data_IF_353183194208
#
_entry.id   IF_353183194208
#
_cell.length_a   1.000
_cell.length_b   1.000
_cell.length_c   1.000
_cell.angle_alpha   90.00
_cell.angle_beta   90.00
_cell.angle_gamma   90.00
#
_symmetry.space_group_name_H-M   'P 1'
#
loop_
_entity.id
_entity.type
_entity.pdbx_description
1 polymer ?
#
# COMPACT_ATOMS: atom_id res chain seq x y z
N UNK A 1 -33.45 10.43 20.53
CA UNK A 1 -34.00 9.10 20.26
C UNK A 1 -32.17 8.47 20.07
N UNK A 2 -31.88 7.61 20.39
CA UNK A 2 -30.61 6.65 20.50
C UNK A 2 -29.86 6.71 19.32
N UNK A 3 -29.37 7.04 17.85
CA UNK A 3 -28.64 6.75 17.04
C UNK A 3 -27.71 5.24 16.89
N UNK A 4 -27.54 5.27 18.35
CA UNK A 4 -26.22 4.00 18.11
C UNK A 4 -26.71 2.71 18.15
N UNK A 5 -27.27 1.88 17.07
CA UNK A 5 -27.44 0.61 16.97
C UNK A 5 -27.27 0.31 15.45
N UNK A 6 -26.44 0.60 14.58
CA UNK A 6 -26.49 0.55 13.10
C UNK A 6 -25.24 -0.45 12.54
N UNK A 7 -24.44 -0.94 13.34
CA UNK A 7 -23.09 -1.91 12.68
C UNK A 7 -22.73 -2.19 13.42
N UNK A 8 -22.84 -4.16 13.34
CA UNK A 8 -21.82 -4.81 13.81
C UNK A 8 -20.20 -4.89 13.60
N UNK A 9 -19.38 -4.77 14.62
CA UNK A 9 -18.12 -4.54 14.04
C UNK A 9 -17.46 -3.79 13.09
N UNK A 10 -18.32 -2.37 13.56
CA UNK A 10 -17.94 -0.86 12.79
C UNK A 10 -16.27 -0.91 11.99
N UNK A 11 -15.28 -1.56 12.86
CA UNK A 11 -13.97 -1.37 12.59
C UNK A 11 -13.45 -2.16 11.21
N UNK A 12 -13.87 -3.25 10.93
CA UNK A 12 -14.26 -4.19 10.18
C UNK A 12 -15.04 -3.26 8.80
N UNK A 13 -16.15 -3.22 9.10
CA UNK A 13 -16.90 -2.58 8.34
C UNK A 13 -16.07 -1.46 6.99
N UNK A 14 -15.70 -0.07 8.25
CA UNK A 14 -14.61 0.27 7.58
C UNK A 14 -13.77 0.32 6.95
N UNK A 15 -12.96 -0.76 7.46
CA UNK A 15 -11.77 -1.34 6.55
C UNK A 15 -11.91 -2.02 5.11
N UNK A 16 -12.97 -2.82 5.09
CA UNK A 16 -14.06 -3.30 4.09
C UNK A 16 -14.29 -2.56 2.52
N UNK A 17 -14.50 -1.38 3.52
CA UNK A 17 -15.34 -0.13 2.35
C UNK A 17 -14.21 0.93 2.12
N UNK A 18 -12.67 0.13 2.21
CA UNK A 18 -11.62 1.19 1.67
C UNK A 18 -11.28 -0.24 0.13
N UNK A 19 -11.48 1.05 -0.82
CA UNK A 19 -11.03 -0.05 -2.33
C UNK A 19 -9.41 -0.06 -2.56
N UNK A 20 -8.50 0.36 -2.03
CA UNK A 20 -7.02 -0.26 -1.93
C UNK A 20 -7.21 -1.13 -1.42
N UNK A 21 -6.20 -2.34 -1.40
CA UNK A 21 -5.70 -3.19 -0.75
C UNK A 21 -4.93 -2.60 0.73
N UNK A 22 -5.90 -3.22 1.10
CA UNK A 22 -5.67 -3.15 2.61
C UNK A 22 -5.22 -4.57 3.46
N UNK A 23 -3.87 -4.97 4.15
CA UNK A 23 -3.70 -5.62 4.70
C UNK A 23 -3.09 -4.89 6.09
N UNK A 24 -3.42 -6.25 7.31
CA UNK A 24 -2.73 -5.73 8.98
C UNK A 24 -1.72 -6.82 9.36
N UNK A 25 -0.52 -6.99 9.22
CA UNK A 25 0.86 -7.81 10.35
C UNK A 25 1.12 -7.38 11.29
N UNK A 26 1.33 -8.60 11.90
CA UNK A 26 1.82 -8.56 13.13
C UNK A 26 3.17 -8.21 13.38
N UNK A 27 4.29 -8.01 14.36
CA UNK A 27 5.36 -8.12 14.20
C UNK A 27 6.47 -9.46 14.39
N UNK A 28 5.55 -10.45 13.95
CA UNK A 28 6.63 -11.45 13.50
C UNK A 28 5.86 -11.55 11.77
N UNK A 29 5.83 -10.62 11.35
CA UNK A 29 5.50 -10.48 9.94
C UNK A 29 4.51 -11.62 8.81
N UNK A 30 3.09 -12.09 10.06
CA UNK A 30 2.11 -12.79 9.72
C UNK A 30 1.05 -11.38 9.49
N UNK A 31 0.20 -12.25 8.51
CA UNK A 31 -0.96 -11.65 7.70
C UNK A 31 -1.66 -11.85 8.72
N UNK A 32 -2.41 -10.72 9.27
CA UNK A 32 -3.10 -11.00 10.77
C UNK A 32 -4.79 -10.70 9.84
N UNK A 33 -5.12 -9.77 9.03
CA UNK A 33 -5.79 -9.96 7.91
C UNK A 33 -6.03 -8.43 6.96
N UNK A 34 -6.82 -9.01 5.81
CA UNK A 34 -6.58 -8.55 4.41
C UNK A 34 -8.34 -8.63 4.31
N UNK A 35 -8.81 -7.01 3.34
CA UNK A 35 -9.98 -6.61 3.00
C UNK A 35 -10.12 -7.30 1.75
N UNK A 36 -11.47 -7.25 0.81
CA UNK A 36 -11.65 -8.00 -0.18
C UNK A 36 -10.70 -7.34 -1.13
N UNK A 37 -10.31 -6.33 -1.32
CA UNK A 37 -9.91 -5.79 -2.49
C UNK A 37 -8.36 -6.54 -2.19
N UNK A 38 -7.80 -6.80 -1.56
CA UNK A 38 -6.33 -7.57 -1.31
C UNK A 38 -6.26 -8.92 -1.48
N UNK A 39 -7.78 -9.69 -1.19
CA UNK A 39 -7.69 -10.64 -1.12
C UNK A 39 -8.31 -11.30 -3.10
N UNK A 40 -8.65 -9.99 -4.00
CA UNK A 40 -9.03 -9.79 -5.34
C UNK A 40 -7.90 -10.12 -6.02
N UNK A 41 -7.01 -9.44 -5.01
CA UNK A 41 -5.13 -8.58 -5.52
C UNK A 41 -4.28 -10.31 -5.98
N UNK A 42 -4.37 -10.95 -4.53
CA UNK A 42 -2.91 -11.65 -4.15
C UNK A 42 -3.62 -12.79 -3.62
N UNK A 43 -4.94 -13.35 -3.85
CA UNK A 43 -5.76 -14.09 -2.90
C UNK A 43 -5.89 -14.23 -1.78
N UNK A 44 -6.25 -15.16 -0.77
CA UNK A 44 -6.15 -15.18 0.87
C UNK A 44 -4.98 -15.57 1.04
N UNK A 45 -4.22 -14.69 2.17
CA UNK A 45 -2.91 -15.12 2.27
C UNK A 45 -2.83 -15.01 3.91
N UNK A 46 -3.79 -14.63 4.43
CA UNK A 46 -3.68 -15.09 6.21
C UNK A 46 -2.89 -15.70 6.75
N UNK A 47 -2.54 -15.74 8.31
CA UNK A 47 -1.79 -16.42 8.62
C UNK A 47 -0.40 -16.56 8.34
N UNK A 48 0.02 -16.25 6.88
CA UNK A 48 0.92 -16.25 6.06
C UNK A 48 2.08 -15.34 6.73
N UNK A 49 3.39 -15.71 6.50
CA UNK A 49 4.14 -14.74 6.35
C UNK A 49 4.15 -13.83 5.22
N UNK A 50 3.99 -12.27 5.54
CA UNK A 50 3.99 -11.42 4.31
C UNK A 50 4.87 -11.54 3.27
N UNK A 51 6.27 -11.52 3.76
CA UNK A 51 7.07 -11.90 2.71
C UNK A 51 7.18 -13.23 1.47
N UNK A 52 6.47 -14.28 2.45
CA UNK A 52 6.00 -15.35 1.97
C UNK A 52 4.94 -15.30 0.49
N UNK A 53 3.47 -14.16 1.31
CA UNK A 53 2.96 -13.86 0.38
C UNK A 53 3.12 -12.69 -0.75
N UNK A 54 4.02 -12.31 -0.69
CA UNK A 54 4.76 -11.57 -1.61
C UNK A 54 5.56 -12.11 -2.39
N UNK A 55 5.83 -13.40 -2.64
CA UNK A 55 6.65 -13.97 -3.64
C UNK A 55 8.54 -14.21 -3.09
N UNK A 56 8.95 -14.00 -1.88
CA UNK A 56 9.64 -14.30 -0.95
C UNK A 56 9.97 -15.47 -0.45
N UNK A 57 11.86 -15.09 -0.04
CA UNK A 57 11.51 -16.63 0.94
C UNK A 57 12.00 -16.28 2.37
N UNK A 58 12.19 -14.32 2.40
CA UNK A 58 12.86 -14.08 3.60
C UNK A 58 12.66 -12.63 3.71
N UNK A 59 12.29 -11.94 4.54
CA UNK A 59 12.36 -10.72 4.97
C UNK A 59 13.28 -9.85 3.89
N UNK A 60 11.90 -8.92 3.62
CA UNK A 60 12.63 -7.73 2.46
C UNK A 60 13.71 -7.15 3.32
N UNK A 61 14.79 -7.15 2.54
CA UNK A 61 16.12 -6.36 3.22
C UNK A 61 16.30 -4.83 3.34
N UNK A 62 15.52 -4.28 2.67
CA UNK A 62 14.57 -2.84 3.24
C UNK A 62 13.56 -2.67 3.80
N UNK A 63 13.12 -4.08 4.82
CA UNK A 63 11.40 -4.01 5.20
C UNK A 63 11.11 -2.77 5.96
N UNK A 64 9.98 -2.50 5.32
CA UNK A 64 9.29 -1.40 5.63
C UNK A 64 8.70 -1.20 7.17
N UNK A 65 8.03 -2.65 6.73
CA UNK A 65 7.21 -2.86 8.30
C UNK A 65 8.40 -2.74 9.64
N UNK A 66 9.78 -3.22 9.14
CA UNK A 66 10.39 -3.74 10.25
C UNK A 66 10.92 -2.11 10.64
N UNK A 67 11.16 -1.07 10.10
CA UNK A 67 11.10 0.36 10.05
C UNK A 67 10.18 1.10 10.73
N UNK A 68 9.02 0.60 10.97
CA UNK A 68 7.67 1.16 11.22
C UNK A 68 7.49 0.66 12.92
N UNK A 69 7.81 -0.85 12.97
CA UNK A 69 8.16 -1.26 14.20
C UNK A 69 9.10 -0.93 14.99
N UNK A 70 9.96 -0.46 14.42
CA UNK A 70 11.45 0.15 15.15
C UNK A 70 11.02 1.29 15.28
N UNK A 71 10.74 2.73 14.99
CA UNK A 71 10.42 4.00 15.20
C UNK A 71 8.90 4.46 15.26
N UNK A 72 7.72 3.01 15.27
CA UNK A 72 6.81 3.84 15.56
C UNK A 72 5.89 4.87 14.64
N UNK A 73 6.56 5.28 13.44
CA UNK A 73 6.25 6.06 12.38
C UNK A 73 5.39 5.42 11.28
N UNK A 74 5.05 6.50 10.32
CA UNK A 74 4.47 5.89 9.57
C UNK A 74 5.36 6.22 8.36
N UNK A 75 5.35 5.06 7.29
CA UNK A 75 6.18 5.31 6.34
C UNK A 75 5.51 5.04 4.92
N UNK A 76 6.07 5.66 3.79
CA UNK A 76 5.75 5.65 2.60
C UNK A 76 6.82 5.24 1.54
N UNK A 77 6.75 4.58 0.45
CA UNK A 77 7.61 4.14 -0.78
C UNK A 77 6.62 3.69 -1.48
N UNK A 78 7.24 3.87 -3.13
CA UNK A 78 6.76 3.31 -4.13
C UNK A 78 7.47 2.03 -4.48
N UNK A 79 6.75 1.10 -4.85
CA UNK A 79 6.88 -0.54 -5.48
C UNK A 79 6.45 -0.24 -7.06
N UNK A 80 7.37 -0.40 -7.66
CA UNK A 80 7.27 -1.41 -8.63
C UNK A 80 7.18 -2.16 -9.19
N UNK A 81 6.39 -3.36 -9.54
CA UNK A 81 6.07 -4.45 -9.79
C UNK A 81 6.11 -4.45 -11.56
N UNK A 82 6.84 -4.92 -12.01
CA UNK A 82 6.98 -5.90 -13.48
C UNK A 82 5.94 -6.96 -13.53
N UNK A 83 4.95 -6.39 -14.75
CA UNK A 83 4.01 -8.28 -15.24
C UNK A 83 4.47 -8.09 -16.45
N UNK A 84 3.82 -9.26 -17.04
CA UNK A 84 4.50 -9.57 -18.33
C UNK A 84 4.24 -8.56 -19.69
N UNK A 85 3.21 -8.05 -19.08
CA UNK A 85 2.52 -6.83 -20.19
C UNK A 85 2.71 -5.49 -19.83
N UNK A 86 3.01 -5.35 -18.56
CA UNK A 86 2.93 -3.70 -18.35
C UNK A 86 3.89 -3.57 -16.80
N UNK A 87 4.11 -2.21 -16.93
CA UNK A 87 4.87 -1.56 -15.24
C UNK A 87 3.43 -1.38 -14.34
N UNK A 88 3.26 -2.01 -13.26
CA UNK A 88 2.72 -1.50 -12.25
C UNK A 88 3.24 -0.30 -10.76
N UNK A 89 2.81 0.65 -11.35
CA UNK A 89 3.39 1.46 -10.21
C UNK A 89 2.52 1.59 -8.92
N UNK A 90 2.88 1.43 -7.24
CA UNK A 90 2.13 1.42 -6.23
C UNK A 90 2.88 1.92 -5.29
N UNK A 91 2.25 3.45 -4.61
CA UNK A 91 2.50 3.83 -3.70
C UNK A 91 1.47 2.60 -2.57
N UNK A 92 2.78 2.40 -1.67
CA UNK A 92 2.60 1.37 -0.56
C UNK A 92 2.86 2.69 0.83
N UNK A 93 1.68 2.29 1.96
CA UNK A 93 1.80 3.55 3.07
C UNK A 93 1.71 2.35 4.31
N UNK A 94 2.62 2.62 5.12
CA UNK A 94 2.75 1.21 6.46
C UNK A 94 2.48 2.12 7.65
N UNK A 95 1.32 1.88 8.14
CA UNK A 95 0.80 2.98 9.78
C UNK A 95 1.18 2.03 10.66
N UNK A 96 1.37 2.25 12.18
CA UNK A 96 1.40 1.64 13.85
C UNK A 96 -0.12 1.82 13.40
N UNK A 97 -0.42 0.59 14.14
CA UNK A 97 -1.70 0.14 14.65
C UNK A 97 -1.31 0.04 16.32
N UNK A 98 -1.95 1.02 17.22
CA UNK A 98 -1.97 0.99 18.56
C UNK A 98 -3.30 0.26 19.11
N UNK A 99 -2.59 -0.19 20.24
CA UNK A 99 -3.64 -0.35 21.23
C UNK A 99 -3.65 0.71 22.52
N UNK A 100 -4.89 0.55 23.33
CA UNK A 100 -5.43 1.21 24.30
C UNK A 100 -4.22 2.10 25.45
N UNK A 101 -3.40 0.99 25.39
CA UNK A 101 -1.80 1.67 26.27
C UNK A 101 -1.29 2.24 25.14
N UNK A 102 -1.29 2.80 23.63
CA UNK A 102 -0.55 3.17 23.05
C UNK A 102 0.75 2.14 22.38
N UNK A 103 0.71 0.97 22.66
CA UNK A 103 1.85 0.05 22.27
C UNK A 103 1.37 -0.28 20.81
N UNK A 104 2.37 -0.20 20.09
CA UNK A 104 2.33 -1.07 18.44
C UNK A 104 1.91 -2.33 18.27
N UNK A 105 0.66 -2.64 18.19
CA UNK A 105 0.25 -4.00 17.71
C UNK A 105 0.90 -4.97 16.87
N UNK A 106 0.22 -3.80 15.37
CA UNK A 106 0.08 -4.32 14.23
C UNK A 106 1.03 -3.24 13.71
N UNK A 107 0.66 -3.52 11.87
CA UNK A 107 1.53 -2.51 10.91
C UNK A 107 -0.13 -2.64 10.24
N UNK A 108 -0.36 -1.37 9.70
CA UNK A 108 -1.28 -1.37 8.67
C UNK A 108 -1.07 -1.08 7.41
N UNK A 109 -0.86 -1.82 6.43
CA UNK A 109 -0.51 -1.66 4.60
C UNK A 109 -1.37 -1.06 4.10
N UNK A 110 -1.54 0.03 3.26
CA UNK A 110 -2.40 -0.03 2.02
C UNK A 110 -1.38 0.73 0.86
N UNK A 111 -1.97 -0.46 0.01
CA UNK A 111 -1.50 -0.22 -1.78
C UNK A 111 -2.20 0.24 -2.58
N UNK A 112 -1.85 1.50 -2.65
CA UNK A 112 -2.71 2.52 -4.12
C UNK A 112 -1.72 2.47 -5.28
N UNK A 113 -2.53 1.86 -6.45
CA UNK A 113 -2.53 2.50 -7.24
C UNK A 113 -1.72 3.47 -8.04
N UNK A 114 -1.20 3.60 -8.56
CA UNK A 114 -0.45 5.38 -8.65
C UNK A 114 -0.44 5.27 -10.72
N UNK A 115 -0.31 4.19 -11.24
CA UNK A 115 -0.03 4.36 -12.71
C UNK A 115 -0.02 5.35 -13.77
N UNK A 116 -1.63 5.94 -13.42
CA UNK A 116 -2.73 6.53 -14.43
C UNK A 116 -1.58 8.43 -14.12
N UNK A 117 -1.00 8.61 -12.74
CA UNK A 117 -1.01 9.72 -12.44
C UNK A 117 0.99 9.71 -12.48
N UNK A 118 1.70 8.33 -12.94
CA UNK A 118 2.91 8.64 -13.64
C UNK A 118 2.61 8.81 -14.75
N UNK A 119 1.75 8.00 -15.26
CA UNK A 119 1.39 8.03 -17.26
C UNK A 119 1.42 9.68 -17.29
N UNK A 120 0.80 10.46 -16.81
CA UNK A 120 0.26 11.71 -16.83
C UNK A 120 1.30 12.81 -16.56
N UNK A 121 2.39 12.56 -15.36
CA UNK A 121 4.06 13.13 -15.13
C UNK A 121 4.49 12.71 -16.44
N UNK A 122 4.99 12.10 -16.86
CA UNK A 122 5.46 11.25 -17.93
C UNK A 122 4.91 12.06 -19.46
N UNK A 123 3.53 11.82 -19.45
CA UNK A 123 3.18 12.67 -20.44
C UNK A 123 3.17 14.18 -21.03
N UNK A 124 3.42 14.75 -19.67
CA UNK A 124 3.52 16.23 -19.46
C UNK A 124 4.70 16.49 -19.82
N UNK A 125 6.12 15.58 -19.42
CA UNK A 125 7.37 15.96 -19.34
C UNK A 125 8.02 15.52 -20.86
N UNK A 126 7.41 14.49 -21.29
CA UNK A 126 7.34 14.77 -23.23
C UNK A 126 6.96 15.94 -23.65
N UNK A 127 6.00 16.14 -23.34
CA UNK A 127 4.98 17.18 -24.37
C UNK A 127 6.45 18.75 -23.83
N UNK A 128 6.60 18.35 -23.10
CA UNK A 128 7.64 20.05 -22.47
C UNK A 128 8.71 19.94 -23.07
N UNK A 129 9.76 18.80 -23.12
CA UNK A 129 10.79 18.21 -24.01
C UNK A 129 10.42 18.74 -25.55
N UNK A 130 9.25 18.34 -25.86
CA UNK A 130 9.05 18.23 -27.51
C UNK A 130 8.64 19.93 -27.75
N UNK A 131 8.24 20.67 -26.91
CA UNK A 131 8.06 22.37 -26.95
C UNK A 131 8.96 23.06 -26.82
N UNK A 132 9.81 22.78 -25.88
CA UNK A 132 11.63 23.85 -25.66
C UNK A 132 11.99 23.30 -27.08
N UNK A 133 12.19 22.27 -27.49
CA UNK A 133 13.20 21.80 -29.31
C UNK A 133 12.50 22.71 -29.92
N UNK A 134 11.15 22.97 -30.59
CA UNK A 134 9.86 23.80 -31.09
C UNK A 134 10.59 25.38 -31.02
N UNK A 135 10.72 25.61 -29.97
CA UNK A 135 10.84 26.89 -29.80
C UNK A 135 12.43 27.02 -30.26
N UNK A 136 13.09 26.52 -29.17
CA UNK A 136 15.04 26.26 -29.73
C UNK A 136 15.34 26.73 -31.10
N UNK A 137 14.49 25.97 -32.43
CA UNK A 137 14.93 25.78 -33.31
C UNK A 137 14.10 26.62 -34.38
N UNK A 138 13.41 27.50 -33.93
CA UNK A 138 12.50 29.14 -34.58
C UNK A 138 13.57 29.86 -34.05
N UNK A 139 14.59 30.10 -33.43
CA UNK A 139 15.39 31.45 -33.36
C UNK A 139 16.64 30.86 -34.33
#
# INVERSE_FOLDING_TARGET
MNQRQLIKNPEIGIIEAITESVTIQDPDYKILYQNQASKNSIGDQTGKYCYNAYGRNNICEKCVLTALFKDGKTHKMERIVHTNADMECFEVTLMPLRDSAGKITAGIEILREINKYKWMEESLKVFRKNYHKLVDNSL
#
